data_IF_718083384237
#
_entry.id   IF_718083384237
#
_cell.length_a   1.000
_cell.length_b   1.000
_cell.length_c   1.000
_cell.angle_alpha   90.00
_cell.angle_beta   90.00
_cell.angle_gamma   90.00
#
_symmetry.space_group_name_H-M   'P 1'
#
loop_
_entity.id
_entity.type
_entity.pdbx_description
1 polymer ?
#
# COMPACT_ATOMS: atom_id res chain seq x y z
N UNK A 1 5.12 19.23 -3.39
CA UNK A 1 6.20 18.35 -3.21
C UNK A 1 5.95 17.09 -4.34
N UNK A 2 6.94 16.57 -4.71
CA UNK A 2 6.58 15.10 -5.90
C UNK A 2 6.92 14.01 -4.88
N UNK A 3 5.51 12.91 -4.15
CA UNK A 3 6.01 12.42 -3.04
C UNK A 3 5.58 10.91 -3.64
N UNK A 4 6.08 9.95 -3.05
CA UNK A 4 5.51 8.28 -3.77
C UNK A 4 5.14 8.05 -2.26
N UNK A 5 3.68 7.54 -2.25
CA UNK A 5 3.91 7.06 -0.75
C UNK A 5 3.89 5.41 -0.83
N UNK A 6 4.38 4.58 -0.42
CA UNK A 6 4.60 3.38 -0.95
C UNK A 6 3.75 2.66 0.60
N UNK A 7 2.36 2.14 0.54
CA UNK A 7 2.09 1.73 2.10
C UNK A 7 2.38 -0.19 1.76
N UNK A 8 2.59 -0.74 3.20
CA UNK A 8 3.74 -2.18 3.32
C UNK A 8 2.77 -2.75 4.35
N UNK A 9 2.18 -4.05 3.80
CA UNK A 9 1.46 -5.09 5.48
C UNK A 9 0.93 -5.75 4.81
N UNK A 10 0.13 -6.82 5.64
CA UNK A 10 -0.58 -8.35 4.92
C UNK A 10 -2.03 -7.30 4.48
N UNK A 11 -2.80 -8.52 3.80
CA UNK A 11 -4.21 -8.03 4.21
C UNK A 11 -4.70 -8.37 5.33
N UNK A 12 -5.80 -7.19 5.35
CA UNK A 12 -6.06 -7.05 6.51
C UNK A 12 -5.53 -5.84 7.61
N UNK A 13 -4.43 -5.10 7.20
CA UNK A 13 -3.44 -4.75 7.70
C UNK A 13 -4.11 -2.94 8.29
N UNK A 14 -5.22 -2.59 7.42
CA UNK A 14 -6.31 -1.59 7.62
C UNK A 14 -5.48 -0.31 5.97
N UNK A 15 -4.68 -0.72 5.29
CA UNK A 15 -3.73 0.28 4.30
C UNK A 15 -5.14 0.93 3.69
N UNK A 16 -6.04 -0.01 2.96
CA UNK A 16 -6.64 0.59 2.38
C UNK A 16 -8.44 1.40 3.36
N UNK A 17 -8.19 0.91 4.40
CA UNK A 17 -9.02 1.71 5.28
C UNK A 17 -8.24 3.19 5.56
N UNK A 18 -6.84 3.46 5.52
CA UNK A 18 -6.12 4.47 6.13
C UNK A 18 -5.97 5.37 4.57
N UNK A 19 -6.51 4.99 3.74
CA UNK A 19 -6.31 5.21 2.23
C UNK A 19 -8.07 6.36 2.12
N UNK A 20 -8.94 5.69 2.62
CA UNK A 20 -10.73 5.99 2.57
C UNK A 20 -10.63 6.92 3.57
N UNK A 21 -10.22 6.79 4.91
CA UNK A 21 -10.05 7.97 6.22
C UNK A 21 -9.73 8.90 5.79
N UNK A 22 -8.40 9.23 4.88
CA UNK A 22 -7.75 10.65 4.85
C UNK A 22 -7.84 10.72 3.03
N UNK A 23 -9.31 10.88 2.87
CA UNK A 23 -10.03 10.77 1.41
C UNK A 23 -8.43 10.66 -0.07
N UNK A 24 -7.75 9.63 0.06
CA UNK A 24 -7.02 9.51 -0.80
C UNK A 24 -6.68 8.63 -2.04
N UNK A 25 -8.11 8.33 -2.24
CA UNK A 25 -8.52 6.88 -3.35
C UNK A 25 -8.26 7.99 -4.64
N UNK A 26 -8.39 9.12 -4.95
CA UNK A 26 -8.13 9.60 -6.51
C UNK A 26 -6.50 9.36 -6.34
N UNK A 27 -5.65 9.79 -5.18
CA UNK A 27 -4.71 10.00 -5.36
C UNK A 27 -3.55 8.24 -5.83
N UNK A 28 -4.72 7.20 -5.41
CA UNK A 28 -4.01 6.03 -5.21
C UNK A 28 -3.74 4.69 -6.14
N UNK A 29 -2.86 4.08 -6.99
CA UNK A 29 -2.94 3.10 -7.39
C UNK A 29 -2.98 1.58 -6.37
N UNK A 30 -4.22 0.97 -6.90
CA UNK A 30 -4.40 -0.43 -6.23
C UNK A 30 -3.99 -1.57 -7.04
N UNK A 31 -3.17 -2.15 -6.31
CA UNK A 31 -3.03 -3.80 -7.41
C UNK A 31 -4.45 -4.41 -7.39
N UNK A 32 -5.54 -4.58 -6.61
CA UNK A 32 -6.92 -4.83 -6.14
C UNK A 32 -7.71 -4.07 -7.52
N UNK A 33 -8.06 -3.07 -7.81
CA UNK A 33 -8.68 -1.96 -8.60
C UNK A 33 -7.59 -2.25 -10.18
N UNK A 34 -6.52 -2.49 -10.31
CA UNK A 34 -5.79 -3.09 -11.34
C UNK A 34 -6.33 -4.52 -11.94
N UNK A 35 -6.71 -5.28 -10.88
CA UNK A 35 -6.98 -6.80 -11.40
C UNK A 35 -8.33 -6.52 -11.62
N UNK A 36 -9.29 -6.25 -10.98
CA UNK A 36 -10.83 -5.89 -11.36
C UNK A 36 -11.08 -5.27 -12.68
N UNK A 37 -9.95 -4.32 -13.42
CA UNK A 37 -9.71 -4.09 -14.10
C UNK A 37 -9.73 -5.21 -15.79
N UNK A 38 -8.78 -6.11 -15.48
CA UNK A 38 -8.04 -7.57 -16.08
C UNK A 38 -9.60 -8.57 -16.18
N UNK A 39 -10.09 -8.63 -15.11
CA UNK A 39 -11.22 -9.32 -14.82
C UNK A 39 -12.05 -9.14 -13.76
N UNK A 40 -13.83 -9.22 -14.19
CA UNK A 40 -14.57 -9.52 -13.32
C UNK A 40 -14.00 -10.37 -12.17
N UNK A 41 -14.77 -10.19 -10.85
CA UNK A 41 -14.90 -11.30 -9.65
C UNK A 41 -15.92 -12.72 -10.20
N UNK A 42 -15.21 -13.64 -10.01
CA UNK A 42 -15.91 -14.80 -10.43
C UNK A 42 -16.06 -15.65 -9.18
N UNK A 43 -16.97 -16.39 -9.02
CA UNK A 43 -17.43 -17.98 -8.21
C UNK A 43 -17.25 -18.97 -8.54
N UNK A 44 -16.01 -19.39 -6.88
CA UNK A 44 -15.11 -20.47 -7.25
C UNK A 44 -16.01 -21.63 -7.08
N UNK A 45 -15.28 -22.96 -7.45
CA UNK A 45 -16.11 -23.90 -7.38
C UNK A 45 -16.48 -24.09 -5.57
N UNK A 46 -16.23 -23.78 -4.63
CA UNK A 46 -16.34 -23.71 -2.88
C UNK A 46 -17.77 -22.53 -2.65
N UNK A 47 -18.56 -21.72 -4.13
CA UNK A 47 -19.73 -20.93 -3.93
C UNK A 47 -18.67 -19.44 -3.75
N UNK A 48 -17.81 -19.00 -3.15
CA UNK A 48 -16.95 -18.04 -2.85
C UNK A 48 -16.60 -17.26 -4.20
N UNK A 49 -16.68 -15.52 -4.17
CA UNK A 49 -16.01 -14.73 -4.96
C UNK A 49 -14.67 -14.51 -5.05
N UNK A 50 -14.33 -14.62 -5.98
CA UNK A 50 -12.74 -14.50 -5.90
C UNK A 50 -11.98 -13.58 -7.18
N UNK A 51 -11.41 -12.71 -7.17
CA UNK A 51 -10.63 -11.70 -8.05
C UNK A 51 -9.10 -12.85 -8.47
N UNK A 52 -8.98 -13.09 -10.21
CA UNK A 52 -8.11 -13.61 -10.34
C UNK A 52 -6.64 -13.10 -9.76
N UNK A 53 -6.12 -13.97 -9.90
CA UNK A 53 -4.18 -13.88 -10.02
C UNK A 53 -3.47 -14.13 -10.72
N UNK A 54 -4.03 -14.72 -11.84
CA UNK A 54 -3.93 -15.03 -13.43
C UNK A 54 -2.74 -13.85 -14.04
N UNK A 55 -3.22 -13.15 -14.04
CA UNK A 55 -2.51 -11.63 -14.55
C UNK A 55 -2.10 -10.85 -13.70
N UNK A 56 -1.05 -11.42 -12.88
CA UNK A 56 -0.16 -10.28 -11.79
C UNK A 56 0.41 -9.80 -12.06
N UNK A 57 1.56 -10.43 -13.34
CA UNK A 57 2.31 -9.65 -13.82
C UNK A 57 2.25 -8.94 -14.56
N UNK A 58 1.02 -8.49 -15.64
CA UNK A 58 0.49 -7.91 -16.14
C UNK A 58 -0.10 -6.50 -15.29
N UNK A 59 -0.71 -6.75 -13.97
CA UNK A 59 -1.03 -6.36 -13.40
C UNK A 59 0.22 -4.92 -12.36
N UNK A 60 1.22 -5.35 -12.44
CA UNK A 60 2.34 -4.99 -11.93
C UNK A 60 3.10 -4.18 -13.05
N UNK A 61 3.19 -4.43 -14.37
CA UNK A 61 3.62 -3.58 -14.82
C UNK A 61 2.58 -2.70 -16.03
N UNK A 62 1.35 -2.85 -15.92
CA UNK A 62 0.54 -1.54 -15.72
C UNK A 62 0.41 -0.83 -14.60
N UNK A 63 0.54 -1.38 -13.20
CA UNK A 63 0.76 -0.31 -12.05
C UNK A 63 1.76 0.58 -12.37
N UNK A 64 3.32 0.23 -12.95
CA UNK A 64 4.61 0.94 -13.20
C UNK A 64 4.09 1.99 -13.93
N UNK A 65 3.29 1.38 -15.33
CA UNK A 65 3.24 2.39 -16.49
C UNK A 65 2.59 3.43 -16.13
N UNK A 66 1.24 3.15 -15.39
CA UNK A 66 0.75 3.93 -14.53
C UNK A 66 1.11 5.51 -13.46
N UNK A 67 2.02 4.71 -12.64
CA UNK A 67 2.99 5.33 -11.68
C UNK A 67 3.71 6.31 -12.31
N UNK A 68 4.88 5.70 -13.66
CA UNK A 68 5.27 7.07 -14.64
C UNK A 68 4.74 7.94 -14.97
N UNK A 69 3.37 7.42 -15.55
CA UNK A 69 3.03 8.52 -16.29
C UNK A 69 2.51 9.70 -15.14
N UNK A 70 2.21 9.80 -14.23
CA UNK A 70 1.69 9.95 -12.77
C UNK A 70 2.54 10.89 -12.50
N UNK A 71 4.01 10.48 -12.19
CA UNK A 71 5.50 11.31 -11.78
C UNK A 71 5.66 12.03 -13.17
N UNK A 72 5.70 11.63 -14.43
CA UNK A 72 6.12 12.63 -15.21
C UNK A 72 4.99 13.76 -15.41
N UNK A 73 3.21 13.76 -14.96
CA UNK A 73 2.61 15.02 -14.58
C UNK A 73 3.08 15.80 -13.35
N UNK A 74 4.06 15.14 -12.77
CA UNK A 74 4.30 15.54 -11.24
C UNK A 74 2.82 15.43 -10.00
N UNK A 75 2.08 14.30 -10.14
CA UNK A 75 1.36 13.80 -9.39
C UNK A 75 1.95 13.18 -8.11
N UNK A 76 1.33 13.50 -6.81
CA UNK A 76 1.43 12.48 -6.04
C UNK A 76 0.79 11.45 -5.95
N UNK A 77 1.39 10.31 -5.71
CA UNK A 77 0.72 8.81 -5.72
C UNK A 77 0.67 7.89 -4.56
N UNK A 78 0.33 6.83 -4.05
CA UNK A 78 -0.15 6.42 -3.78
C UNK A 78 -0.09 4.97 -3.67
N UNK A 79 0.68 3.93 -3.79
CA UNK A 79 0.50 2.84 -3.61
C UNK A 79 0.40 1.64 -2.98
N UNK A 80 -1.35 1.56 -2.50
CA UNK A 80 -1.65 0.16 -2.23
C UNK A 80 -1.81 -1.04 -2.57
N UNK A 81 -0.62 -2.02 -2.50
CA UNK A 81 -0.28 -3.09 -2.13
C UNK A 81 0.50 -3.59 -0.83
N UNK A 82 0.53 -4.68 -1.09
CA UNK A 82 1.01 -5.70 -0.04
C UNK A 82 3.11 -5.44 0.34
N UNK A 83 3.42 -5.17 -1.17
CA UNK A 83 4.48 -4.65 -0.75
C UNK A 83 5.74 -5.71 0.33
N UNK A 84 5.48 -6.70 -0.65
CA UNK A 84 6.19 -7.51 0.93
C UNK A 84 7.76 -8.16 -0.07
N UNK A 85 7.94 -8.30 -1.45
CA UNK A 85 8.94 -7.92 -1.86
C UNK A 85 9.77 -6.74 -2.27
N UNK A 86 11.32 -7.23 -2.32
CA UNK A 86 12.17 -5.73 -2.46
C UNK A 86 11.84 -5.97 -3.95
N UNK A 87 11.84 -6.55 -4.63
CA UNK A 87 11.88 -6.35 -5.99
C UNK A 87 11.01 -5.23 -6.55
N UNK A 88 9.61 -5.25 -5.87
CA UNK A 88 8.70 -4.46 -6.33
C UNK A 88 8.86 -3.20 -5.72
N UNK A 89 9.09 -2.81 -4.89
CA UNK A 89 9.73 -1.84 -3.68
C UNK A 89 10.71 -1.34 -5.18
N UNK A 90 12.10 -1.72 -4.97
CA UNK A 90 13.22 -1.53 -5.74
C UNK A 90 12.68 -0.64 -7.37
N UNK A 91 11.73 -0.92 -7.93
CA UNK A 91 11.46 -0.50 -8.93
C UNK A 91 10.85 0.71 -8.97
N UNK A 92 9.88 0.71 -7.42
CA UNK A 92 8.90 2.12 -7.22
C UNK A 92 10.30 3.10 -6.83
N UNK A 93 10.99 2.70 -6.27
CA UNK A 93 12.51 3.68 -5.87
C UNK A 93 13.30 4.10 -6.93
N UNK A 94 13.49 3.20 -8.00
CA UNK A 94 13.89 3.51 -9.14
C UNK A 94 13.30 4.63 -10.05
N UNK A 95 11.94 4.73 -10.38
CA UNK A 95 11.10 5.54 -10.70
C UNK A 95 11.46 6.73 -10.06
N UNK A 96 11.16 7.02 -9.05
CA UNK A 96 11.55 7.96 -8.00
C UNK A 96 12.58 8.98 -8.38
N UNK A 97 13.60 8.05 -8.41
CA UNK A 97 15.02 8.76 -8.70
C UNK A 97 15.19 9.52 -10.01
N UNK A 98 14.25 8.72 -11.12
CA UNK A 98 14.35 9.82 -12.69
C UNK A 98 13.43 10.53 -12.18
N UNK A 99 12.64 10.25 -11.71
CA UNK A 99 11.70 11.51 -11.75
C UNK A 99 11.59 12.46 -10.54
N UNK A 100 12.60 12.66 -9.73
CA UNK A 100 13.13 13.56 -8.68
C UNK A 100 11.62 13.37 -7.57
N UNK A 101 11.59 12.09 -7.01
CA UNK A 101 10.21 12.16 -6.37
C UNK A 101 10.98 11.91 -4.86
N UNK A 102 10.22 12.35 -3.68
CA UNK A 102 10.20 11.83 -2.68
C UNK A 102 9.71 10.78 -2.29
N UNK A 103 10.34 9.38 -1.87
CA UNK A 103 9.56 8.12 -1.35
C UNK A 103 9.42 8.53 0.01
N UNK A 104 8.19 7.79 0.37
CA UNK A 104 7.84 7.89 2.09
C UNK A 104 7.11 5.98 1.92
N UNK A 105 7.76 5.44 3.03
CA UNK A 105 7.15 4.26 3.29
C UNK A 105 6.11 3.99 4.66
N UNK A 106 4.77 3.74 4.73
CA UNK A 106 3.99 3.85 5.52
C UNK A 106 3.92 1.89 6.10
N UNK A 107 4.46 1.38 6.65
CA UNK A 107 4.43 0.29 7.26
C UNK A 107 3.69 -0.25 8.27
N UNK A 108 2.84 -1.12 7.74
CA UNK A 108 1.58 -1.64 8.72
C UNK A 108 1.92 -2.98 9.21
N UNK A 109 3.19 -3.44 8.94
CA UNK A 109 3.77 -4.42 9.48
C UNK A 109 3.30 -5.35 10.89
N UNK A 110 3.14 -3.92 11.69
CA UNK A 110 3.39 -4.16 12.81
C UNK A 110 1.83 -4.40 13.55
N UNK A 111 1.02 -4.87 12.85
CA UNK A 111 -0.57 -5.14 13.24
C UNK A 111 -0.58 -6.77 14.02
N UNK A 112 -0.79 -6.77 15.05
CA UNK A 112 -1.00 -7.77 15.61
C UNK A 112 -1.90 -9.07 15.07
N UNK A 113 -1.35 -10.43 14.56
CA UNK A 113 -1.84 -11.07 13.64
C UNK A 113 -3.28 -11.70 13.89
N UNK A 114 -3.86 -11.93 15.43
CA UNK A 114 -5.21 -12.26 15.57
C UNK A 114 -6.07 -10.99 14.89
N UNK A 115 -5.64 -9.67 15.22
CA UNK A 115 -6.33 -8.65 14.23
C UNK A 115 -6.29 -8.41 13.03
N UNK A 116 -5.26 -8.76 12.24
CA UNK A 116 -5.00 -9.23 10.82
C UNK A 116 -6.21 -9.80 10.40
N UNK A 117 -6.37 -11.40 10.95
CA UNK A 117 -7.61 -11.85 10.77
C UNK A 117 -8.71 -11.92 11.04
N UNK A 118 -9.32 -11.06 11.87
CA UNK A 118 -10.68 -10.73 12.29
C UNK A 118 -11.26 -9.62 11.15
N UNK A 119 -9.76 -8.46 10.72
CA UNK A 119 -10.17 -7.69 9.49
C UNK A 119 -10.45 -8.22 8.51
N UNK A 120 -9.46 -9.60 7.93
CA UNK A 120 -9.39 -10.04 7.19
C UNK A 120 -10.62 -10.83 6.64
N UNK A 121 -11.48 -11.26 7.51
CA UNK A 121 -12.89 -12.25 7.74
C UNK A 121 -13.60 -10.46 7.55
N UNK A 122 -13.66 -9.37 7.49
CA UNK A 122 -14.98 -8.61 7.47
C UNK A 122 -14.70 -7.74 6.32
N UNK A 123 -13.76 -8.38 5.05
CA UNK A 123 -13.99 -7.56 4.45
C UNK A 123 -14.47 -8.21 3.22
N UNK A 124 -14.79 -7.64 2.19
CA UNK A 124 -15.92 -8.12 0.93
C UNK A 124 -14.94 -9.61 0.75
N UNK A 125 -16.03 -10.43 0.47
CA UNK A 125 -16.16 -11.44 0.00
C UNK A 125 -14.69 -11.95 -0.86
N UNK A 126 -14.60 -11.58 -2.16
CA UNK A 126 -13.58 -11.44 -3.23
C UNK A 126 -12.36 -11.21 -2.77
N UNK A 127 -12.00 -10.20 -1.45
CA UNK A 127 -10.76 -9.68 -0.34
C UNK A 127 -10.74 -10.75 0.16
N UNK A 128 -11.43 -11.60 0.62
CA UNK A 128 -10.94 -12.74 1.54
C UNK A 128 -9.77 -13.44 1.33
N UNK A 129 -9.18 -13.75 2.20
CA UNK A 129 -7.33 -14.19 2.01
C UNK A 129 -7.39 -15.24 2.99
N UNK A 130 -7.34 -16.02 2.21
CA UNK A 130 -7.01 -17.76 3.42
C UNK A 130 -6.01 -17.28 4.14
N UNK A 131 -6.07 -18.04 5.79
CA UNK A 131 -5.11 -17.49 6.73
C UNK A 131 -3.44 -17.79 6.67
N UNK A 132 -3.07 -19.31 5.99
CA UNK A 132 -1.84 -20.04 5.31
C UNK A 132 -1.39 -18.62 4.35
N UNK A 133 -1.76 -18.32 3.53
CA UNK A 133 -1.50 -17.14 2.71
C UNK A 133 -0.97 -15.80 3.74
N UNK A 134 -1.82 -15.60 4.51
CA UNK A 134 -1.70 -14.26 5.26
C UNK A 134 -0.25 -14.65 6.46
N UNK A 135 -0.40 -15.68 6.79
CA UNK A 135 0.92 -16.05 7.68
C UNK A 135 1.90 -16.34 7.11
N UNK A 136 2.04 -16.73 5.76
CA UNK A 136 3.32 -16.76 4.69
C UNK A 136 3.34 -14.91 4.02
N UNK A 137 2.64 -14.28 3.85
CA UNK A 137 2.93 -13.17 4.04
C UNK A 137 3.44 -12.26 5.27
N UNK A 138 2.79 -12.47 6.26
CA UNK A 138 3.77 -11.84 7.50
C UNK A 138 4.89 -12.25 7.67
N UNK A 139 5.46 -13.13 7.55
CA UNK A 139 6.79 -14.03 7.64
C UNK A 139 7.56 -13.26 6.38
N UNK A 140 7.18 -13.22 5.06
CA UNK A 140 7.78 -12.52 4.12
C UNK A 140 8.14 -10.59 4.69
N UNK A 141 7.21 -10.26 5.07
CA UNK A 141 7.09 -8.85 5.76
C UNK A 141 8.19 -8.53 6.50
N UNK A 142 7.96 -9.73 7.78
CA UNK A 142 9.59 -9.74 9.06
C UNK A 142 10.41 -10.14 8.58
N UNK A 143 10.85 -11.01 7.52
CA UNK A 143 12.38 -11.12 7.11
C UNK A 143 12.60 -9.97 5.95
N UNK A 144 11.83 -9.60 5.70
CA UNK A 144 12.41 -8.45 4.51
C UNK A 144 11.95 -6.94 5.78
N UNK A 145 11.83 -6.56 6.55
CA UNK A 145 11.52 -5.26 7.53
C UNK A 145 12.55 -4.19 7.76
N UNK A 146 13.79 -5.12 7.79
CA UNK A 146 15.43 -4.63 7.89
C UNK A 146 15.63 -3.82 6.86
N UNK A 147 15.74 -4.70 5.62
CA UNK A 147 15.99 -4.34 4.46
C UNK A 147 15.43 -2.68 4.08
N UNK A 148 14.12 -2.88 4.30
CA UNK A 148 12.94 -1.60 4.09
C UNK A 148 13.52 -0.08 4.76
N UNK A 149 13.63 -0.78 6.26
CA UNK A 149 14.34 0.30 7.63
C UNK A 149 15.81 0.97 6.97
N UNK A 150 16.49 0.00 6.54
CA UNK A 150 18.11 0.26 5.84
C UNK A 150 17.89 1.25 4.23
N UNK A 151 17.00 0.84 3.83
CA UNK A 151 17.05 0.79 1.87
C UNK A 151 16.49 2.39 2.08
N UNK A 152 15.18 2.85 2.91
CA UNK A 152 14.73 4.47 3.11
C UNK A 152 15.52 5.33 3.99
N UNK A 153 16.20 4.80 5.22
CA UNK A 153 17.24 5.52 6.13
C UNK A 153 18.57 5.90 5.05
N UNK A 154 18.98 4.87 4.75
CA UNK A 154 20.63 5.29 3.81
C UNK A 154 20.46 6.47 2.63
N UNK A 155 19.17 6.01 1.90
CA UNK A 155 18.67 7.34 0.76
C UNK A 155 18.02 8.66 1.27
N UNK A 156 17.97 8.58 2.67
CA UNK A 156 17.42 9.73 3.45
C UNK A 156 15.65 10.12 3.22
N UNK A 157 14.99 9.00 3.07
CA UNK A 157 13.65 8.62 2.95
C UNK A 157 12.77 8.51 4.09
N UNK A 158 11.46 8.84 4.47
CA UNK A 158 10.95 8.49 5.37
C UNK A 158 10.94 7.12 5.34
N UNK A 159 10.14 6.48 6.32
CA UNK A 159 10.51 5.19 7.02
C UNK A 159 9.10 5.60 8.16
N UNK A 160 7.85 5.12 8.18
CA UNK A 160 6.80 5.10 9.36
C UNK A 160 6.10 3.49 9.79
N UNK A 161 6.51 3.38 11.21
CA UNK A 161 5.54 2.22 11.24
C UNK A 161 4.28 2.95 11.94
N UNK A 162 3.24 1.83 11.21
CA UNK A 162 1.86 2.31 11.55
C UNK A 162 1.39 1.45 12.75
N UNK A 163 1.13 1.27 13.52
CA UNK A 163 0.55 0.47 15.29
C UNK A 163 -1.15 0.30 15.28
N UNK A 164 -2.01 1.21 14.08
CA UNK A 164 -3.12 0.90 14.48
C UNK A 164 -4.09 1.59 15.59
N UNK A 165 -4.50 2.26 15.59
CA UNK A 165 -5.38 2.60 16.25
C UNK A 165 -6.98 3.01 16.01
N UNK A 166 -8.09 2.52 16.76
CA UNK A 166 -9.35 2.71 16.15
C UNK A 166 -10.12 4.09 16.39
N UNK A 167 -9.03 4.83 16.52
CA UNK A 167 -9.65 6.76 16.36
C UNK A 167 -8.37 7.11 15.83
N UNK A 168 -9.00 7.58 14.68
CA UNK A 168 -8.24 8.40 13.69
C UNK A 168 -6.78 8.66 13.77
N UNK A 169 -6.11 9.21 13.19
CA UNK A 169 -4.84 9.51 12.46
C UNK A 169 -4.24 9.62 13.51
N UNK A 170 -4.27 9.36 14.72
CA UNK A 170 -3.27 9.63 16.05
C UNK A 170 -2.65 8.49 16.27
N UNK A 171 -2.10 7.44 15.21
CA UNK A 171 -1.48 6.25 15.82
C UNK A 171 0.02 5.93 14.49
N UNK A 172 0.46 7.08 14.22
CA UNK A 172 1.80 7.34 13.65
C UNK A 172 2.58 7.43 14.88
N UNK A 173 3.09 6.89 15.09
CA UNK A 173 4.03 7.06 16.33
C UNK A 173 5.53 7.62 15.52
N UNK A 174 5.57 8.96 15.37
CA UNK A 174 6.74 10.03 15.16
C UNK A 174 6.36 10.99 14.07
N UNK A 175 5.84 12.01 14.66
CA UNK A 175 6.21 13.29 13.95
C UNK A 175 6.60 13.29 12.29
N UNK A 176 5.26 13.59 11.65
CA UNK A 176 5.39 14.58 10.56
C UNK A 176 3.85 13.65 9.36
N UNK A 177 2.88 12.53 9.55
CA UNK A 177 2.30 12.30 9.03
C UNK A 177 0.62 13.41 9.61
N UNK A 178 0.82 13.74 10.22
CA UNK A 178 -0.24 14.61 10.93
C UNK A 178 -0.11 16.01 10.44
N UNK A 179 1.05 16.49 10.19
CA UNK A 179 1.77 17.22 8.73
C UNK A 179 1.37 16.67 7.90
N UNK A 180 2.14 15.85 7.35
CA UNK A 180 1.35 15.20 5.93
C UNK A 180 0.41 15.06 5.69
N UNK A 181 -0.55 14.06 6.56
CA UNK A 181 -1.85 14.84 5.99
C UNK A 181 -2.71 15.70 5.98
N UNK A 182 -1.95 16.61 7.27
CA UNK A 182 -2.51 18.48 7.31
C UNK A 182 -1.96 19.10 6.00
N UNK A 183 -0.53 19.07 5.17
CA UNK A 183 -0.07 19.53 4.13
C UNK A 183 -0.37 19.18 3.03
N UNK A 184 -1.35 17.32 2.62
CA UNK A 184 -2.09 16.83 1.46
C UNK A 184 -3.22 17.72 1.89
N UNK A 185 -4.36 17.77 2.57
CA UNK A 185 -5.54 18.58 2.95
C UNK A 185 -5.75 19.96 2.67
N UNK A 186 -4.40 20.74 2.99
CA UNK A 186 -3.93 22.16 3.17
C UNK A 186 -3.68 22.31 0.97
N UNK A 187 -3.04 21.59 0.41
CA UNK A 187 -2.57 21.55 -0.83
C UNK A 187 -3.68 21.12 -1.69
N UNK A 188 -4.80 20.78 -1.59
CA UNK A 188 -6.15 20.30 -2.34
C UNK A 188 -7.38 21.10 -1.67
N UNK A 189 -7.62 21.39 -0.36
CA UNK A 189 -8.43 22.54 -0.28
C UNK A 189 -8.26 24.01 -0.75
N UNK A 190 -6.97 24.19 -1.25
CA UNK A 190 -6.24 25.41 -2.00
C UNK A 190 -6.26 25.66 -3.49
N UNK A 191 -7.31 25.02 -4.06
CA UNK A 191 -7.58 25.05 -5.45
C UNK A 191 -9.08 25.32 -5.80
#
# INVERSE_FOLDING_TARGET
MKLLIILRGAPGSGKSYFVKQNNLEDLTLSTDKIRLMYSSIYIGKDGRDYITQRFNKRVFELLYKMLEIRMQNGDTTIIDATNTKQSSVSEYLRLAKIYSYTPICIDFSSIDYCRLLEQNKSRASYKIVPEEVIKDMCENLESSKQWFINTFKNNYYDYYEYYGNYAGVGALKNIGIDMFCYNLEKKYLCK
#
